data_IF_180733744840
#
_entry.id   IF_180733744840
#
_cell.length_a   1.000
_cell.length_b   1.000
_cell.length_c   1.000
_cell.angle_alpha   90.00
_cell.angle_beta   90.00
_cell.angle_gamma   90.00
#
_symmetry.space_group_name_H-M   'P 1'
#
loop_
_entity.id
_entity.type
_entity.pdbx_description
1 polymer ?
#
# COMPACT_ATOMS: atom_id res chain seq x y z
N UNK A 1 -12.47 -4.33 13.50
CA UNK A 1 -11.63 -4.99 14.12
C UNK A 1 -12.07 -6.19 14.01
N UNK A 2 -11.32 -7.33 12.92
CA UNK A 2 -11.41 -8.68 13.24
C UNK A 2 -11.19 -8.95 14.05
N UNK A 3 -11.54 -10.15 15.10
CA UNK A 3 -11.14 -10.58 16.28
C UNK A 3 -10.17 -11.89 16.08
N UNK A 4 -10.45 -12.54 14.79
CA UNK A 4 -9.31 -13.34 14.58
C UNK A 4 -8.37 -13.38 13.64
N UNK A 5 -7.68 -11.35 13.63
CA UNK A 5 -6.26 -11.19 13.40
C UNK A 5 -5.68 -11.92 14.06
N UNK A 6 -4.19 -12.99 13.59
CA UNK A 6 -2.90 -13.07 13.76
C UNK A 6 -1.98 -11.81 14.24
N UNK A 7 -2.09 -11.97 15.49
CA UNK A 7 -1.16 -10.62 15.60
C UNK A 7 0.24 -10.98 15.28
N UNK A 8 0.73 -9.65 14.30
CA UNK A 8 2.17 -9.67 13.52
C UNK A 8 2.98 -10.37 14.42
N UNK A 9 3.47 -11.36 14.32
CA UNK A 9 4.84 -11.93 14.67
C UNK A 9 6.14 -11.29 14.96
N UNK A 10 6.37 -10.19 14.34
CA UNK A 10 7.77 -9.44 14.32
C UNK A 10 7.75 -8.06 15.08
N UNK A 11 8.87 -7.88 15.93
CA UNK A 11 9.34 -6.49 16.34
C UNK A 11 9.54 -5.40 15.61
N UNK A 12 10.13 -5.80 14.07
CA UNK A 12 10.78 -5.22 13.54
C UNK A 12 10.13 -5.00 12.43
N UNK A 13 9.55 -3.71 11.87
CA UNK A 13 8.63 -3.74 10.55
C UNK A 13 9.45 -3.73 9.34
N UNK A 14 10.19 -2.66 9.08
CA UNK A 14 11.65 -2.53 8.55
C UNK A 14 13.00 -2.32 8.97
N UNK A 15 14.21 -2.46 8.60
CA UNK A 15 15.27 -1.77 9.04
C UNK A 15 16.39 -1.73 7.94
N UNK A 16 16.59 -0.71 7.35
CA UNK A 16 17.60 -0.21 6.45
C UNK A 16 18.90 -0.14 6.97
N UNK A 17 20.21 -0.44 6.90
CA UNK A 17 21.38 -0.45 7.31
C UNK A 17 22.55 0.23 6.09
N UNK A 18 22.72 1.59 5.49
CA UNK A 18 23.65 2.18 5.00
C UNK A 18 23.44 1.44 3.98
N UNK A 19 21.89 1.91 3.68
CA UNK A 19 21.53 1.97 2.40
C UNK A 19 21.93 3.56 1.16
N UNK A 20 22.44 2.57 -0.05
CA UNK A 20 22.81 3.65 -0.85
C UNK A 20 21.98 3.37 -2.27
N UNK A 21 21.71 4.13 -2.57
CA UNK A 21 20.89 4.18 -4.29
C UNK A 21 20.97 5.48 -5.28
N UNK A 22 21.45 4.52 -6.18
CA UNK A 22 21.92 5.51 -7.57
C UNK A 22 21.10 5.04 -8.73
N UNK A 23 20.48 6.08 -9.57
CA UNK A 23 20.60 5.81 -10.52
C UNK A 23 21.36 6.48 -12.15
N UNK A 24 22.38 5.49 -12.26
CA UNK A 24 23.02 6.54 -13.13
C UNK A 24 24.06 6.71 -12.21
N UNK A 25 25.01 8.00 -12.42
CA UNK A 25 26.12 8.69 -11.57
C UNK A 25 25.35 10.11 -10.70
N UNK A 26 23.79 9.82 -10.27
CA UNK A 26 23.14 10.45 -9.60
C UNK A 26 22.76 9.73 -8.64
N UNK A 27 23.57 10.34 -7.16
CA UNK A 27 22.79 9.32 -5.95
C UNK A 27 21.25 9.97 -5.16
N UNK A 28 21.20 8.56 -5.51
CA UNK A 28 19.51 9.72 -4.97
C UNK A 28 19.51 9.15 -3.09
N UNK A 29 19.75 8.03 -2.48
CA UNK A 29 20.01 8.10 -1.22
C UNK A 29 21.51 7.65 -0.66
N UNK A 30 22.48 8.13 0.14
CA UNK A 30 23.61 7.97 0.76
C UNK A 30 23.69 7.72 2.12
N UNK A 31 23.92 6.34 2.66
CA UNK A 31 24.43 5.80 3.90
C UNK A 31 23.31 5.91 4.96
N UNK A 32 22.01 6.10 4.23
CA UNK A 32 20.65 5.84 5.05
C UNK A 32 20.27 4.61 6.10
N UNK A 33 20.14 4.90 7.53
CA UNK A 33 19.45 3.96 7.99
C UNK A 33 18.31 4.50 8.93
N UNK A 34 17.60 3.79 8.60
CA UNK A 34 16.18 3.70 9.29
C UNK A 34 15.62 2.60 9.66
N UNK A 35 15.02 2.66 10.83
CA UNK A 35 14.19 1.49 11.45
C UNK A 35 13.04 1.72 12.34
N UNK A 36 12.05 0.94 11.45
CA UNK A 36 10.65 1.43 11.87
C UNK A 36 9.90 -0.10 13.01
N UNK A 37 9.82 -0.16 13.97
CA UNK A 37 9.14 -1.06 14.63
C UNK A 37 7.52 -1.71 14.27
N UNK A 38 7.58 -2.94 14.83
CA UNK A 38 5.70 -3.04 14.71
C UNK A 38 4.99 -2.18 15.67
N UNK A 39 3.58 -1.75 14.95
CA UNK A 39 3.08 -0.66 15.80
C UNK A 39 3.14 0.65 15.81
N UNK A 40 4.42 1.13 14.94
CA UNK A 40 4.82 2.58 15.38
C UNK A 40 4.17 2.73 13.71
N UNK A 41 3.57 4.57 13.55
CA UNK A 41 3.28 5.33 12.87
C UNK A 41 4.52 6.65 12.51
N UNK A 42 4.74 6.56 10.93
CA UNK A 42 5.42 7.59 10.75
C UNK A 42 5.26 8.54 9.98
N UNK A 43 5.33 9.62 9.43
CA UNK A 43 5.28 10.51 8.60
C UNK A 43 6.92 10.71 7.84
N UNK A 44 6.78 10.37 6.24
CA UNK A 44 8.21 10.78 5.43
C UNK A 44 7.87 11.99 4.94
N UNK A 45 8.42 13.38 5.57
CA UNK A 45 8.37 14.11 4.65
C UNK A 45 9.67 15.08 3.98
N UNK A 46 9.83 15.74 3.03
CA UNK A 46 10.64 16.24 1.96
C UNK A 46 9.95 16.73 1.20
N UNK A 47 10.47 17.46 0.13
CA UNK A 47 10.54 18.10 -1.11
C UNK A 47 10.62 17.13 -2.20
N UNK A 48 9.87 17.44 -3.26
CA UNK A 48 9.64 16.95 -4.00
C UNK A 48 11.14 16.18 -5.30
N UNK A 49 11.13 15.24 -5.30
CA UNK A 49 12.72 14.27 -5.68
C UNK A 49 13.35 14.14 -4.79
N UNK A 50 13.04 14.21 -3.53
CA UNK A 50 13.90 13.85 -2.27
C UNK A 50 14.54 12.34 -2.31
N UNK A 51 13.48 11.56 -2.97
CA UNK A 51 13.84 10.05 -3.17
C UNK A 51 12.67 9.29 -2.47
N UNK A 52 11.63 10.23 -1.85
CA UNK A 52 10.75 9.06 -0.90
C UNK A 52 9.79 8.43 -1.50
N UNK A 53 9.52 8.49 -2.56
CA UNK A 53 9.29 7.05 -3.49
C UNK A 53 10.27 5.88 -4.09
N UNK A 54 11.30 6.70 -4.19
CA UNK A 54 12.41 5.38 -4.11
C UNK A 54 12.71 4.74 -2.74
N UNK A 55 12.52 5.58 -2.10
CA UNK A 55 12.53 4.92 -0.30
C UNK A 55 11.43 3.50 -0.15
N UNK A 56 10.56 4.54 -0.38
CA UNK A 56 8.93 3.35 -0.36
C UNK A 56 9.52 2.01 -1.15
N UNK A 57 9.62 2.56 -2.55
CA UNK A 57 9.75 1.30 -3.65
C UNK A 57 10.91 0.30 -3.27
N UNK A 58 11.90 0.47 -2.16
CA UNK A 58 12.56 -0.57 -1.68
C UNK A 58 11.89 -1.42 -0.07
N UNK A 59 10.86 -0.90 0.75
CA UNK A 59 9.68 -1.55 1.36
C UNK A 59 8.87 -2.27 0.53
N UNK A 60 8.43 -1.62 -0.02
CA UNK A 60 7.61 -2.61 -0.96
C UNK A 60 8.10 -3.50 -2.47
N UNK A 61 9.42 -3.52 -2.27
CA UNK A 61 9.98 -4.85 -2.57
C UNK A 61 10.22 -4.48 -4.52
N UNK A 62 9.54 -3.44 -5.31
CA UNK A 62 9.54 -2.99 -6.43
C UNK A 62 11.22 -2.97 -6.67
N UNK A 63 12.20 -2.43 -5.91
CA UNK A 63 13.17 -1.81 -6.58
C UNK A 63 14.38 -3.03 -6.12
N UNK A 64 15.02 -3.73 -7.81
CA UNK A 64 16.00 -4.31 -7.82
C UNK A 64 17.09 -4.07 -6.83
N UNK A 65 17.49 -2.76 -6.59
CA UNK A 65 18.70 -2.36 -5.61
C UNK A 65 18.70 -2.82 -4.40
N UNK A 66 17.34 -2.95 -3.43
CA UNK A 66 17.01 -3.49 -2.18
C UNK A 66 17.58 -4.72 -2.08
N UNK A 67 17.97 -5.69 -3.02
CA UNK A 67 19.23 -7.27 -3.02
C UNK A 67 20.49 -6.47 -2.53
N UNK A 68 20.78 -5.56 -3.37
CA UNK A 68 22.53 -4.66 -3.35
C UNK A 68 22.32 -4.10 -1.81
N UNK A 69 21.48 -3.48 -0.74
CA UNK A 69 21.64 -3.44 -0.04
C UNK A 69 21.45 -3.97 1.19
N UNK A 70 21.56 -3.49 2.61
CA UNK A 70 21.02 -4.54 3.86
C UNK A 70 19.81 -4.10 4.45
N UNK A 71 18.77 -4.31 3.74
CA UNK A 71 17.27 -4.26 4.12
C UNK A 71 16.47 -5.23 5.11
N UNK A 72 16.13 -5.42 5.96
CA UNK A 72 14.90 -6.64 7.08
C UNK A 72 13.74 -6.00 6.46
N UNK A 73 12.69 -6.56 6.60
CA UNK A 73 11.95 -6.56 6.45
C UNK A 73 11.12 -7.68 7.26
N UNK A 74 10.18 -7.50 7.98
CA UNK A 74 9.05 -8.56 9.00
C UNK A 74 10.15 -9.28 9.94
N UNK A 75 11.22 -8.46 10.22
CA UNK A 75 12.38 -9.45 11.09
C UNK A 75 13.76 -10.31 10.53
N UNK A 76 13.43 -10.34 8.68
CA UNK A 76 13.79 -11.30 8.00
C UNK A 76 14.64 -9.93 7.02
N UNK A 77 15.78 -10.88 6.51
CA UNK A 77 17.22 -9.87 5.75
C UNK A 77 16.09 -10.39 4.43
N UNK A 78 15.91 -9.07 3.91
CA UNK A 78 15.94 -9.18 2.19
C UNK A 78 16.74 -10.17 1.42
N UNK A 79 16.13 -11.15 0.77
CA UNK A 79 16.74 -12.04 -0.16
C UNK A 79 17.54 -13.33 0.56
N UNK A 80 17.31 -13.48 1.69
CA UNK A 80 17.25 -14.51 2.50
C UNK A 80 16.57 -16.27 2.21
N UNK A 81 15.15 -16.01 1.23
CA UNK A 81 14.50 -16.97 0.35
C UNK A 81 13.23 -16.69 0.38
N UNK A 82 12.62 -15.59 0.73
CA UNK A 82 11.11 -15.34 0.97
C UNK A 82 11.42 -14.85 -0.50
N UNK A 83 10.09 -15.10 -1.07
CA UNK A 83 9.35 -14.78 -2.18
C UNK A 83 8.56 -13.45 -2.17
N UNK A 84 8.82 -12.73 -3.27
CA UNK A 84 8.41 -11.16 -3.55
C UNK A 84 6.72 -11.37 -3.26
N UNK A 85 5.96 -12.28 -3.15
CA UNK A 85 4.72 -12.36 -2.78
C UNK A 85 4.66 -13.09 -1.41
N UNK A 86 5.28 -13.73 -0.98
CA UNK A 86 4.71 -13.37 0.66
C UNK A 86 5.07 -11.52 1.17
N UNK A 87 5.80 -10.87 0.81
CA UNK A 87 6.52 -9.70 1.13
C UNK A 87 5.19 -9.03 0.68
N UNK A 88 4.64 -9.21 -0.62
CA UNK A 88 3.68 -7.93 -0.48
C UNK A 88 2.21 -8.24 -0.23
N UNK A 89 2.48 -9.86 0.35
CA UNK A 89 0.67 -10.02 0.94
C UNK A 89 0.91 -9.25 2.46
N UNK A 90 2.06 -9.09 2.57
CA UNK A 90 2.06 -8.29 4.25
C UNK A 90 2.03 -6.88 3.94
N UNK A 91 1.89 -6.31 3.33
CA UNK A 91 2.23 -5.06 2.56
C UNK A 91 0.70 -4.32 1.82
N UNK A 92 0.25 -3.69 2.57
CA UNK A 92 -0.90 -2.46 2.08
C UNK A 92 0.21 -1.33 1.01
N UNK A 93 -0.36 -0.97 -0.27
CA UNK A 93 0.41 -0.04 -0.65
C UNK A 93 -0.72 0.91 -1.86
N UNK A 94 -0.67 2.28 -1.30
CA UNK A 94 -0.92 3.36 -2.24
C UNK A 94 -0.25 4.46 -2.74
N UNK A 95 -0.49 4.59 -4.12
CA UNK A 95 0.24 6.02 -4.56
C UNK A 95 -0.25 6.85 -5.63
N UNK A 96 -0.08 7.62 -5.89
CA UNK A 96 -0.53 8.58 -6.78
C UNK A 96 -1.05 7.81 -7.90
N UNK A 97 -0.48 7.41 -8.73
CA UNK A 97 0.04 7.06 -9.95
C UNK A 97 -1.30 5.65 -9.84
N UNK A 98 -1.44 5.19 -8.89
CA UNK A 98 -1.89 3.70 -8.97
C UNK A 98 -3.50 3.36 -9.89
N UNK A 99 -4.44 4.59 -10.00
CA UNK A 99 -5.21 4.58 -10.35
C UNK A 99 -5.49 4.19 -12.12
N UNK A 100 -3.72 4.98 -12.43
CA UNK A 100 -3.39 4.85 -13.78
C UNK A 100 -3.30 3.15 -14.43
N UNK A 101 -3.14 2.25 -13.32
CA UNK A 101 -2.87 0.92 -14.21
C UNK A 101 -4.02 0.33 -13.95
N UNK A 102 -5.49 0.73 -13.69
CA UNK A 102 -6.56 -0.05 -13.83
C UNK A 102 -7.29 0.87 -15.09
N UNK A 103 -6.97 -0.35 -16.33
CA UNK A 103 -7.97 0.41 -17.64
C UNK A 103 -8.72 -0.95 -17.80
N UNK A 104 -9.39 -1.13 -17.55
CA UNK A 104 -10.81 -1.82 -17.29
C UNK A 104 -11.50 -1.36 -16.43
N UNK A 105 -13.15 -1.05 -17.42
CA UNK A 105 -14.06 -0.21 -16.82
C UNK A 105 -15.17 -1.37 -15.76
N UNK A 106 -14.16 -1.91 -14.57
CA UNK A 106 -14.69 -2.96 -13.59
C UNK A 106 -15.54 -2.45 -12.29
N UNK A 107 -16.60 -2.98 -12.32
CA UNK A 107 -17.33 -2.26 -10.70
C UNK A 107 -16.33 -2.14 -9.64
N UNK A 108 -16.69 -0.93 -8.34
CA UNK A 108 -16.07 -0.92 -7.58
C UNK A 108 -14.85 -1.40 -6.62
N UNK A 109 -16.15 -2.92 -6.35
CA UNK A 109 -16.51 -3.82 -5.42
C UNK A 109 -14.94 -4.40 -6.00
N UNK A 110 -15.02 -4.92 -7.37
CA UNK A 110 -14.23 -5.64 -8.15
C UNK A 110 -12.86 -5.54 -7.73
N UNK A 111 -12.04 -3.94 -8.15
CA UNK A 111 -11.08 -3.10 -7.49
C UNK A 111 -10.75 -3.45 -6.24
N UNK A 112 -11.72 -2.81 -5.07
CA UNK A 112 -11.18 -3.47 -3.79
C UNK A 112 -10.92 -5.15 -3.51
N UNK A 113 -11.90 -5.46 -4.25
CA UNK A 113 -11.52 -7.47 -3.87
C UNK A 113 -10.09 -7.58 -4.91
N UNK A 114 -9.37 -7.06 -5.80
CA UNK A 114 -8.44 -7.17 -6.44
C UNK A 114 -7.11 -7.09 -4.93
N UNK A 115 -7.20 -6.56 -4.34
CA UNK A 115 -6.49 -5.95 -3.07
C UNK A 115 -6.04 -7.66 -2.31
N UNK A 116 -6.80 -8.72 -2.21
CA UNK A 116 -6.85 -9.99 -1.80
C UNK A 116 -5.13 -10.81 -2.77
N UNK A 117 -5.25 -10.63 -4.05
CA UNK A 117 -4.08 -11.18 -4.89
C UNK A 117 -3.14 -10.21 -5.21
N UNK A 118 -2.99 -9.10 -4.76
CA UNK A 118 -1.89 -8.46 -5.00
C UNK A 118 -2.07 -8.25 -6.65
N UNK A 119 -3.19 -7.90 -7.36
CA UNK A 119 -3.00 -8.64 -9.12
C UNK A 119 -3.59 -6.59 -9.25
N UNK A 120 -2.96 -6.19 -10.20
CA UNK A 120 -4.09 -5.20 -11.33
C UNK A 120 -4.91 -5.40 -12.11
N UNK A 121 -6.26 -5.47 -11.55
CA UNK A 121 -7.02 -5.75 -12.43
C UNK A 121 -7.59 -7.44 -11.17
N UNK A 122 -8.83 -7.75 -11.81
CA UNK A 122 -9.33 -9.07 -10.98
C UNK A 122 -9.30 -9.99 -11.68
N UNK A 123 -8.70 -10.29 -12.05
CA UNK A 123 -8.35 -12.33 -12.27
C UNK A 123 -9.08 -13.36 -11.97
N UNK A 124 -9.34 -13.31 -10.68
CA UNK A 124 -9.35 -14.02 -9.85
C UNK A 124 -11.10 -13.28 -8.85
N UNK A 125 -11.89 -14.66 -9.20
CA UNK A 125 -13.27 -14.03 -8.57
C UNK A 125 -12.99 -14.43 -6.77
N UNK A 126 -13.65 -13.14 -6.21
CA UNK A 126 -13.18 -13.29 -4.62
C UNK A 126 -14.46 -14.41 -4.04
N UNK A 127 -14.16 -14.58 -3.04
CA UNK A 127 -15.00 -15.60 -1.79
C UNK A 127 -16.44 -14.63 -1.43
N UNK A 128 -17.43 -15.68 -1.19
CA UNK A 128 -18.37 -14.67 -0.65
C UNK A 128 -17.81 -13.76 0.73
N UNK A 129 -16.77 -14.51 1.28
CA UNK A 129 -15.87 -14.15 2.99
C UNK A 129 -15.24 -12.64 2.61
N UNK A 130 -14.61 -12.70 1.22
CA UNK A 130 -13.69 -11.91 0.67
C UNK A 130 -14.24 -10.48 0.32
N UNK A 131 -15.47 -10.85 -0.27
CA UNK A 131 -16.43 -10.29 -0.72
C UNK A 131 -16.96 -9.05 0.41
N UNK A 132 -18.09 -9.79 1.20
CA UNK A 132 -17.85 -9.14 2.90
C UNK A 132 -16.78 -8.26 3.41
N UNK A 133 -15.74 -8.48 3.37
CA UNK A 133 -14.36 -7.95 4.03
C UNK A 133 -14.25 -6.61 3.27
N UNK A 134 -13.87 -6.77 1.71
CA UNK A 134 -14.52 -5.40 0.80
C UNK A 134 -15.57 -4.89 0.78
N UNK A 135 -17.05 -5.05 1.17
CA UNK A 135 -17.91 -4.37 1.73
C UNK A 135 -17.78 -3.42 2.99
N UNK A 136 -17.05 -4.65 3.81
CA UNK A 136 -16.96 -3.56 5.16
C UNK A 136 -15.83 -2.43 5.11
N UNK A 137 -14.88 -2.92 4.30
CA UNK A 137 -13.84 -1.37 4.07
C UNK A 137 -14.94 -0.34 3.36
N UNK A 138 -16.03 -0.80 2.42
CA UNK A 138 -15.94 0.31 1.83
C UNK A 138 -16.99 1.16 2.65
N UNK A 139 -18.07 0.34 3.15
CA UNK A 139 -18.55 1.04 4.29
C UNK A 139 -17.78 2.02 5.39
N UNK A 140 -16.65 1.53 5.71
CA UNK A 140 -15.89 2.26 6.73
C UNK A 140 -15.59 3.53 5.89
N UNK A 141 -15.03 3.71 4.76
CA UNK A 141 -14.58 4.96 4.00
C UNK A 141 -15.72 5.84 3.59
N UNK A 142 -17.20 4.92 3.46
CA UNK A 142 -18.73 5.68 3.36
C UNK A 142 -18.71 5.73 1.89
N UNK A 143 -18.32 4.72 1.33
CA UNK A 143 -18.17 4.75 -0.21
C UNK A 143 -18.85 3.38 -0.87
N UNK A 144 -19.63 2.90 0.22
CA UNK A 144 -20.80 1.67 -0.36
C UNK A 144 -21.63 1.15 -1.36
N UNK A 145 -21.83 3.16 -1.57
CA UNK A 145 -23.06 2.93 -2.85
C UNK A 145 -22.32 3.22 -3.93
N UNK A 146 -21.25 2.91 -3.92
CA UNK A 146 -19.95 2.92 -4.82
C UNK A 146 -19.74 1.20 -5.85
N UNK A 147 -20.42 0.38 -4.61
CA UNK A 147 -20.21 -1.20 -4.80
C UNK A 147 -20.43 -1.19 -6.44
N UNK A 148 -21.65 -1.22 -7.15
CA UNK A 148 -21.56 -1.39 -8.76
C UNK A 148 -21.12 -0.60 -9.83
N UNK A 149 -20.66 0.63 -9.38
CA UNK A 149 -20.08 1.69 -10.33
C UNK A 149 -19.18 1.59 -10.94
N UNK A 150 -19.03 1.58 -12.21
CA UNK A 150 -17.71 1.34 -12.83
C UNK A 150 -16.32 2.45 -12.61
N UNK A 151 -15.35 1.44 -12.11
CA UNK A 151 -14.15 2.67 -11.82
C UNK A 151 -13.56 3.87 -12.64
N UNK A 152 -13.93 3.69 -13.52
CA UNK A 152 -13.54 4.73 -14.64
C UNK A 152 -14.00 6.12 -14.84
N UNK A 153 -15.48 5.73 -14.06
CA UNK A 153 -16.58 6.89 -14.35
C UNK A 153 -16.19 7.55 -12.82
N UNK A 154 -15.77 7.20 -11.96
CA UNK A 154 -15.65 7.57 -10.50
C UNK A 154 -14.99 8.57 -10.57
N UNK A 155 -15.29 10.06 -9.95
CA UNK A 155 -14.77 11.16 -9.55
C UNK A 155 -13.36 10.63 -8.70
N UNK A 156 -12.16 11.80 -9.28
CA UNK A 156 -10.48 11.47 -8.97
C UNK A 156 -10.54 10.54 -7.13
N UNK A 157 -11.30 11.38 -6.36
CA UNK A 157 -11.24 11.72 -4.92
C UNK A 157 -12.13 9.88 -4.53
N UNK A 158 -13.22 9.37 -5.15
CA UNK A 158 -14.04 8.87 -5.31
C UNK A 158 -12.98 7.17 -5.69
N UNK A 159 -12.18 7.20 -7.08
CA UNK A 159 -11.36 6.37 -7.03
C UNK A 159 -10.14 5.98 -6.15
N UNK A 160 -9.89 7.17 -5.52
CA UNK A 160 -8.53 6.93 -4.29
C UNK A 160 -9.06 6.36 -2.81
N UNK A 161 -10.58 6.53 -2.76
CA UNK A 161 -11.00 6.28 -1.41
C UNK A 161 -11.18 4.45 -1.72
N UNK A 162 -11.60 3.66 -3.05
CA UNK A 162 -11.74 2.57 -3.71
C UNK A 162 -10.06 2.11 -3.76
N UNK A 163 -8.97 2.49 -3.92
CA UNK A 163 -7.87 2.22 -3.96
C UNK A 163 -7.15 1.89 -2.61
N UNK A 164 -7.52 2.90 -1.63
CA UNK A 164 -7.14 3.10 -0.14
C UNK A 164 -8.20 1.70 0.70
N UNK A 165 -9.09 1.74 -0.09
CA UNK A 165 -10.08 0.29 0.77
C UNK A 165 -9.12 -1.04 -0.02
N UNK A 166 -9.31 -1.12 -0.88
CA UNK A 166 -8.06 -2.32 -1.83
C UNK A 166 -6.71 -2.10 -0.84
N UNK A 167 -6.21 -1.34 -0.24
CA UNK A 167 -5.14 -1.52 0.33
C UNK A 167 -5.21 -2.45 1.59
N UNK A 168 -6.46 -2.12 2.55
CA UNK A 168 -6.61 -2.53 3.51
C UNK A 168 -7.19 -4.21 3.84
N UNK A 169 -8.27 -4.72 2.38
CA UNK A 169 -8.71 -5.93 2.77
C UNK A 169 -7.92 -6.84 2.79
N UNK A 170 -6.59 -7.09 2.55
CA UNK A 170 -5.49 -8.11 3.02
C UNK A 170 -5.34 -8.35 4.12
N UNK A 171 -5.54 -7.09 5.11
CA UNK A 171 -5.02 -6.80 6.83
C UNK A 171 -3.71 -6.67 6.88
N UNK A 172 -2.87 -5.95 5.72
CA UNK A 172 -1.69 -5.72 5.92
C UNK A 172 -0.96 -5.40 7.08
N UNK A 173 0.29 -5.80 7.13
CA UNK A 173 1.66 -5.58 8.89
C UNK A 173 2.19 -4.50 8.47
N UNK A 174 1.97 -4.15 7.27
CA UNK A 174 2.61 -2.53 7.11
C UNK A 174 1.60 -1.82 5.97
N UNK A 175 1.70 -0.91 6.07
CA UNK A 175 0.61 0.18 5.34
C UNK A 175 1.25 1.31 4.88
N UNK A 176 1.35 1.68 3.48
CA UNK A 176 2.49 2.20 3.10
C UNK A 176 1.61 3.44 2.02
N UNK A 177 1.47 4.39 2.25
CA UNK A 177 0.01 5.64 1.93
C UNK A 177 1.73 6.78 1.27
N UNK A 178 1.67 6.81 -0.11
CA UNK A 178 2.66 7.52 -0.54
C UNK A 178 1.31 8.69 -1.25
N UNK A 179 1.29 10.02 -0.54
CA UNK A 179 0.43 10.81 -1.04
C UNK A 179 -1.42 10.73 -0.91
N UNK A 180 -1.44 10.04 0.13
CA UNK A 180 -3.04 9.32 -0.35
C UNK A 180 -3.92 10.07 -0.39
N UNK A 181 -3.98 11.53 -0.04
CA UNK A 181 -5.46 12.61 -0.38
C UNK A 181 -4.79 13.49 -1.20
N UNK A 182 -3.80 13.64 -1.96
CA UNK A 182 -3.02 14.23 -2.93
C UNK A 182 -4.96 14.76 -4.05
N UNK A 183 -5.09 15.69 -4.33
CA UNK A 183 -6.45 15.70 -5.33
C UNK A 183 -7.67 15.28 -4.62
N UNK A 184 -7.81 15.01 -3.22
CA UNK A 184 -8.72 15.17 -2.12
C UNK A 184 -9.28 16.54 -1.55
N UNK A 185 -10.58 17.18 -1.87
CA UNK A 185 -10.88 18.44 -1.39
C UNK A 185 -10.92 18.12 0.23
N UNK A 186 -10.15 18.44 0.76
CA UNK A 186 -9.94 17.86 2.70
C UNK A 186 -11.59 18.56 3.37
N UNK A 187 -11.69 19.67 2.93
CA UNK A 187 -12.92 20.53 3.33
C UNK A 187 -14.45 20.05 4.32
N UNK A 188 -14.68 18.53 3.25
CA UNK A 188 -15.40 18.21 3.61
C UNK A 188 -15.49 16.86 4.45
N UNK A 189 -14.46 15.48 4.27
CA UNK A 189 -14.46 14.89 5.06
C UNK A 189 -13.53 14.82 6.47
N UNK A 190 -12.57 15.60 6.78
CA UNK A 190 -12.24 15.55 7.93
C UNK A 190 -13.03 15.99 9.24
N UNK A 191 -13.71 16.67 9.41
CA UNK A 191 -14.58 17.21 10.56
C UNK A 191 -15.96 16.65 11.43
N UNK A 192 -15.29 15.23 10.81
CA UNK A 192 -16.66 14.14 12.07
C UNK A 192 -16.22 13.04 12.68
N UNK A 193 -15.17 12.52 12.12
CA UNK A 193 -14.20 11.26 13.00
C UNK A 193 -12.74 11.27 13.07
N UNK A 194 -12.35 12.10 14.04
CA UNK A 194 -11.10 11.97 14.71
C UNK A 194 -11.32 11.88 15.90
#
# INVERSE_FOLDING_TARGET
>A
PDPTRKKSEHNVTFRMEKINISYGSHPILKGLDWEVKNGEKWVLLGENGAGKSTLLSLIYADNPQSYANTLFLFDRKRGSGESIWEIKNRIGYVSPEMHLYYTENVPAIQIVGSGFFDSIGLYRKCSPEQENIALAWMHTFGIETLYNRPFLTLSSGEQRLILLARAFVKDPDLLILDEPLHGLDISNAVSEKL
#
